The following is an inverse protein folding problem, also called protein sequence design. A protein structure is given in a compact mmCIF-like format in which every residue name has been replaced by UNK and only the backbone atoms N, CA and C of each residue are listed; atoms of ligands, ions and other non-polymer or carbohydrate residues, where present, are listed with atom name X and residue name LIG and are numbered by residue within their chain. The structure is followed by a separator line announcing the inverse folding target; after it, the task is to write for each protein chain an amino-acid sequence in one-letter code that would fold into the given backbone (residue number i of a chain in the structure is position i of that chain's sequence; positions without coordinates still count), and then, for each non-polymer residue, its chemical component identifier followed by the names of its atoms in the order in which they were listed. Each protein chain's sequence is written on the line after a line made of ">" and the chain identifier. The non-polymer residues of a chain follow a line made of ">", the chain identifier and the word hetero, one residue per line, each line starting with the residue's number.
data_IF_598847329417
#
_entry.id   IF_598847329417
#
_cell.length_a   1.000
_cell.length_b   1.000
_cell.length_c   1.000
_cell.angle_alpha   90.00
_cell.angle_beta   90.00
_cell.angle_gamma   90.00
#
_symmetry.space_group_name_H-M   'P 1'
#
loop_
_entity.id
_entity.type
_entity.pdbx_description
1 polymer ?
#
# COMPACT_ATOMS: atom_id res chain seq x y z
N UNK A 1 61.22 14.58 9.11
CA UNK A 1 60.46 15.39 9.04
C UNK A 1 59.12 14.45 8.55
N UNK A 2 58.18 14.00 9.46
CA UNK A 2 57.30 13.16 9.66
C UNK A 2 56.07 13.97 9.34
N UNK A 3 55.26 12.94 8.54
CA UNK A 3 53.89 13.55 8.24
C UNK A 3 52.85 12.77 8.99
N UNK A 4 51.81 13.91 9.18
CA UNK A 4 51.27 13.44 10.36
C UNK A 4 49.69 12.78 9.61
N UNK A 5 49.56 11.94 10.19
CA UNK A 5 48.09 11.07 9.96
C UNK A 5 46.73 11.87 9.36
N UNK A 6 46.15 11.40 8.73
CA UNK A 6 45.07 11.53 8.03
C UNK A 6 44.26 10.92 8.90
N UNK A 7 43.38 11.48 10.00
CA UNK A 7 42.45 10.81 11.13
C UNK A 7 40.87 10.83 10.16
N UNK A 8 40.72 10.11 9.53
CA UNK A 8 39.21 9.85 9.14
C UNK A 8 38.94 9.23 9.83
N UNK A 9 38.00 9.67 10.57
CA UNK A 9 36.51 9.28 11.49
C UNK A 9 35.62 8.92 10.92
N UNK A 10 35.70 7.38 10.81
CA UNK A 10 34.97 6.25 10.46
C UNK A 10 33.72 6.93 11.48
N UNK A 11 32.66 7.27 10.85
CA UNK A 11 31.32 7.71 11.55
C UNK A 11 31.06 5.88 11.24
N UNK A 12 30.24 5.87 12.66
CA UNK A 12 29.62 4.25 13.10
C UNK A 12 28.39 4.12 12.25
N UNK A 13 28.38 3.24 11.60
CA UNK A 13 27.28 2.11 10.85
C UNK A 13 26.04 2.56 12.07
N UNK A 14 25.23 2.92 10.96
CA UNK A 14 23.80 3.42 12.16
C UNK A 14 23.48 2.28 11.94
N UNK A 15 23.35 1.72 13.30
CA UNK A 15 22.22 0.13 13.24
C UNK A 15 20.51 0.30 12.95
N UNK A 16 20.11 -0.18 12.42
CA UNK A 16 18.69 0.59 12.33
C UNK A 16 17.67 0.11 13.70
N UNK A 17 18.29 -1.00 14.19
CA UNK A 17 17.68 -1.27 15.53
C UNK A 17 17.80 -0.20 16.45
N UNK A 18 18.62 0.91 16.40
CA UNK A 18 18.55 1.75 17.22
C UNK A 18 18.08 2.45 17.31
N UNK A 19 16.70 2.75 16.57
CA UNK A 19 16.30 3.67 16.36
C UNK A 19 14.28 3.45 17.40
N UNK A 20 14.97 2.48 17.66
CA UNK A 20 13.75 1.73 18.94
C UNK A 20 14.12 2.07 19.89
N UNK A 21 14.85 2.76 20.24
CA UNK A 21 15.35 3.37 21.85
C UNK A 21 15.14 4.75 21.85
N UNK A 22 15.35 5.39 20.66
CA UNK A 22 15.30 6.53 21.12
C UNK A 22 13.66 7.53 21.40
N UNK A 23 12.85 6.94 21.42
CA UNK A 23 11.43 7.11 21.18
C UNK A 23 10.76 6.93 21.74
N UNK A 24 10.40 7.51 23.52
CA UNK A 24 9.13 6.82 24.32
C UNK A 24 8.89 5.42 24.07
N UNK A 25 9.76 4.40 23.95
CA UNK A 25 8.93 3.49 23.81
C UNK A 25 8.57 1.97 24.55
N UNK A 26 8.37 2.42 26.29
CA UNK A 26 7.68 2.26 27.23
C UNK A 26 6.26 1.18 26.89
N UNK A 27 5.41 1.18 25.66
CA UNK A 27 4.66 1.02 25.89
C UNK A 27 4.27 -0.11 24.43
N UNK A 28 4.71 -0.50 23.68
CA UNK A 28 4.87 -1.15 22.68
C UNK A 28 5.70 -2.73 22.80
N UNK A 29 6.12 -2.99 23.42
CA UNK A 29 6.49 -4.66 23.17
C UNK A 29 5.57 -5.84 22.99
N UNK A 30 4.71 -4.99 21.91
CA UNK A 30 4.18 -6.16 20.97
C UNK A 30 5.05 -6.61 20.21
N UNK A 31 5.41 -8.67 20.56
CA UNK A 31 6.16 -9.07 19.43
C UNK A 31 5.54 -8.68 18.37
N UNK A 32 6.52 -7.73 17.66
CA UNK A 32 6.53 -7.25 16.03
C UNK A 32 5.80 -8.29 15.41
N UNK A 33 4.66 -8.75 14.81
CA UNK A 33 4.41 -9.66 13.87
C UNK A 33 5.61 -9.82 12.61
N UNK A 34 5.64 -10.49 12.39
CA UNK A 34 6.50 -11.11 11.45
C UNK A 34 6.14 -10.49 10.06
N UNK A 35 5.08 -10.01 10.00
CA UNK A 35 4.62 -9.47 8.28
C UNK A 35 4.02 -10.69 7.71
N UNK A 36 3.18 -11.59 8.11
CA UNK A 36 2.64 -12.38 7.91
C UNK A 36 1.33 -12.41 6.88
N UNK A 37 0.52 -11.30 7.50
CA UNK A 37 -0.08 -11.15 6.50
C UNK A 37 0.01 -10.42 5.05
N UNK A 38 1.34 -9.49 5.38
CA UNK A 38 1.63 -9.16 3.96
C UNK A 38 1.75 -10.04 2.83
N UNK A 39 2.64 -11.51 3.36
CA UNK A 39 3.12 -12.16 2.74
C UNK A 39 1.71 -13.49 2.17
N UNK A 40 1.11 -13.60 3.10
CA UNK A 40 -0.08 -13.69 2.69
C UNK A 40 -1.12 -13.09 1.73
N UNK A 41 -1.18 -11.78 1.87
CA UNK A 41 -1.91 -11.17 0.83
C UNK A 41 -1.01 -11.37 -0.59
N UNK A 42 0.22 -11.08 -0.33
CA UNK A 42 1.26 -11.45 -1.84
C UNK A 42 0.55 -13.20 -2.07
N UNK A 43 0.77 -14.09 -1.43
CA UNK A 43 0.64 -15.24 -1.69
C UNK A 43 -0.91 -15.57 -2.52
N UNK A 44 -1.85 -14.86 -2.29
CA UNK A 44 -3.27 -14.66 -2.65
C UNK A 44 -3.13 -14.34 -4.30
N UNK A 45 -2.55 -13.18 -4.33
CA UNK A 45 -2.69 -12.20 -5.57
C UNK A 45 -2.19 -13.53 -6.48
N UNK A 46 -0.87 -13.42 -6.36
CA UNK A 46 -0.20 -14.45 -6.87
C UNK A 46 -0.62 -15.76 -7.47
N UNK A 47 -1.72 -16.70 -6.57
CA UNK A 47 -2.08 -17.53 -6.95
C UNK A 47 -3.42 -17.74 -7.62
N UNK A 48 -4.20 -16.44 -7.39
CA UNK A 48 -5.36 -16.11 -8.14
C UNK A 48 -4.56 -15.75 -9.45
N UNK A 49 -3.79 -14.89 -9.90
CA UNK A 49 -3.32 -14.75 -11.11
C UNK A 49 -2.42 -16.26 -11.83
N UNK A 50 -1.86 -17.59 -11.12
CA UNK A 50 -1.43 -18.17 -11.61
C UNK A 50 -2.98 -19.38 -12.07
N UNK A 51 -3.97 -18.97 -11.40
CA UNK A 51 -5.13 -19.61 -11.67
C UNK A 51 -5.70 -19.28 -12.87
N UNK A 52 -6.06 -18.09 -13.03
CA UNK A 52 -5.78 -17.25 -14.30
C UNK A 52 -5.37 -17.91 -15.35
N UNK A 53 -3.96 -17.88 -15.26
CA UNK A 53 -3.06 -18.23 -16.62
C UNK A 53 -3.45 -19.74 -16.80
N UNK A 54 -3.17 -20.60 -15.71
CA UNK A 54 -3.78 -21.79 -15.85
C UNK A 54 -5.32 -22.57 -16.55
N UNK A 55 -6.25 -21.37 -16.54
CA UNK A 55 -7.40 -21.31 -17.12
C UNK A 55 -7.59 -20.58 -18.75
N UNK A 56 -6.41 -20.38 -19.10
CA UNK A 56 -5.90 -19.95 -20.41
C UNK A 56 -5.99 -18.41 -20.51
N UNK A 57 -6.01 -17.44 -19.06
CA UNK A 57 -5.65 -16.36 -19.43
C UNK A 57 -4.16 -15.96 -20.17
N UNK A 58 -4.39 -14.74 -20.73
CA UNK A 58 -2.63 -14.67 -21.16
C UNK A 58 -1.80 -13.97 -20.02
N UNK A 59 -1.07 -14.72 -19.83
CA UNK A 59 0.23 -13.92 -19.00
C UNK A 59 1.35 -13.27 -18.98
N UNK A 60 1.28 -12.19 -20.17
CA UNK A 60 1.67 -10.58 -20.89
C UNK A 60 0.16 -9.89 -20.24
N UNK A 61 -0.56 -10.01 -21.37
CA UNK A 61 -1.63 -9.10 -21.48
C UNK A 61 -2.80 -9.60 -21.38
N UNK A 62 -3.66 -10.09 -20.13
CA UNK A 62 -5.07 -10.48 -19.86
C UNK A 62 -6.29 -9.44 -20.85
N UNK A 63 -7.08 -9.88 -21.33
CA UNK A 63 -7.82 -9.36 -21.87
C UNK A 63 -9.34 -8.69 -20.91
N UNK A 64 -9.64 -7.19 -21.34
CA UNK A 64 -10.79 -6.84 -20.38
C UNK A 64 -11.79 -7.76 -19.89
N UNK A 65 -12.22 -8.78 -20.99
CA UNK A 65 -13.14 -9.63 -20.56
C UNK A 65 -12.92 -10.68 -19.71
N UNK A 66 -11.75 -11.17 -19.97
CA UNK A 66 -10.80 -12.49 -18.95
C UNK A 66 -10.78 -11.50 -17.65
N UNK A 67 -10.99 -10.49 -17.18
CA UNK A 67 -10.74 -10.06 -16.15
C UNK A 67 -12.41 -9.41 -15.37
N UNK A 68 -12.94 -9.35 -16.72
CA UNK A 68 -14.70 -9.58 -16.33
C UNK A 68 -15.09 -11.02 -15.52
N UNK A 69 -14.46 -12.05 -16.01
CA UNK A 69 -14.89 -13.08 -16.41
C UNK A 69 -14.36 -13.60 -14.72
N UNK A 70 -13.50 -13.30 -14.26
CA UNK A 70 -12.33 -13.60 -13.02
C UNK A 70 -13.37 -12.88 -11.88
N UNK A 71 -14.22 -11.61 -11.87
CA UNK A 71 -14.82 -10.56 -11.06
C UNK A 71 -14.03 -9.33 -10.96
N UNK A 72 -13.38 -9.05 -11.51
CA UNK A 72 -12.89 -7.84 -12.39
C UNK A 72 -14.04 -6.54 -11.84
N UNK A 73 -13.37 -5.74 -11.15
CA UNK A 73 -14.65 -4.33 -10.96
C UNK A 73 -15.30 -3.78 -12.49
N UNK A 74 -15.93 -4.85 -13.14
CA UNK A 74 -17.13 -3.93 -14.36
C UNK A 74 -18.09 -3.05 -14.17
N UNK A 75 -17.79 -1.61 -14.38
CA UNK A 75 -18.84 -0.66 -13.71
C UNK A 75 -20.31 -1.33 -14.12
N UNK A 76 -20.66 -2.02 -15.53
CA UNK A 76 -22.13 -2.07 -15.48
C UNK A 76 -22.97 -3.17 -14.17
N UNK A 77 -21.91 -4.21 -14.57
CA UNK A 77 -22.21 -5.42 -13.36
C UNK A 77 -22.06 -5.37 -12.23
N UNK A 78 -21.56 -4.61 -11.19
CA UNK A 78 -21.02 -3.79 -10.24
C UNK A 78 -22.18 -3.03 -10.00
N UNK A 79 -22.51 -1.69 -10.95
CA UNK A 79 -23.82 -0.90 -10.46
C UNK A 79 -24.88 -1.95 -10.77
N UNK A 80 -25.13 -2.95 -11.17
CA UNK A 80 -26.54 -3.69 -11.34
C UNK A 80 -26.67 -4.98 -9.98
N UNK A 81 -25.31 -4.26 -9.65
CA UNK A 81 -25.72 -5.36 -7.85
C UNK A 81 -24.42 -6.68 -7.55
N UNK A 82 -23.70 -6.66 -8.63
CA UNK A 82 -22.87 -7.59 -8.31
C UNK A 82 -21.20 -6.64 -7.52
N UNK A 83 -21.92 -6.61 -6.01
CA UNK A 83 -20.81 -5.71 -5.64
C UNK A 83 -19.51 -6.21 -4.79
N UNK A 84 -19.57 -7.69 -5.21
CA UNK A 84 -18.50 -8.08 -4.22
C UNK A 84 -17.46 -8.11 -5.22
N UNK A 85 -17.35 -7.61 -6.46
CA UNK A 85 -16.61 -7.35 -7.48
C UNK A 85 -15.77 -6.23 -6.59
N UNK A 86 -15.74 -5.44 -5.83
CA UNK A 86 -15.61 -4.62 -5.04
C UNK A 86 -14.22 -4.81 -4.52
N UNK A 87 -14.34 -6.78 -4.09
CA UNK A 87 -13.59 -7.22 -3.28
C UNK A 87 -12.60 -8.02 -4.26
N UNK A 88 -13.16 -8.80 -5.14
CA UNK A 88 -12.73 -9.78 -6.01
C UNK A 88 -11.37 -8.78 -6.79
N UNK A 89 -11.54 -7.45 -7.09
CA UNK A 89 -11.01 -7.31 -8.09
C UNK A 89 -9.50 -6.65 -7.80
N UNK A 90 -9.43 -6.73 -6.51
CA UNK A 90 -8.64 -6.25 -5.75
C UNK A 90 -7.12 -7.40 -5.83
N UNK A 91 -7.91 -8.94 -6.12
CA UNK A 91 -6.48 -9.71 -6.39
C UNK A 91 -6.37 -10.33 -8.02
N UNK A 92 -6.78 -9.49 -8.98
CA UNK A 92 -7.05 -9.62 -10.31
C UNK A 92 -6.27 -8.86 -11.03
N UNK A 93 -4.86 -9.04 -11.61
CA UNK A 93 -4.30 -7.89 -12.29
C UNK A 93 -4.24 -8.37 -14.05
N UNK A 94 -3.76 -6.91 -14.96
CA UNK A 94 -3.32 -6.89 -16.34
C UNK A 94 -1.87 -7.31 -16.80
N UNK A 95 -1.78 -8.61 -16.14
CA UNK A 95 -0.62 -9.08 -16.32
C UNK A 95 0.63 -9.61 -15.33
N UNK A 96 1.24 -10.28 -15.72
CA UNK A 96 2.86 -10.16 -14.63
C UNK A 96 3.30 -9.10 -14.52
N UNK A 97 3.76 -7.93 -15.24
CA UNK A 97 4.21 -6.40 -14.82
C UNK A 97 3.19 -6.02 -13.78
N UNK A 98 2.35 -6.31 -14.23
CA UNK A 98 1.19 -5.17 -12.98
C UNK A 98 1.21 -6.18 -11.99
N UNK A 99 1.31 -7.16 -12.25
CA UNK A 99 0.88 -7.91 -10.90
C UNK A 99 2.64 -7.41 -9.85
N UNK A 100 4.17 -8.13 -10.66
CA UNK A 100 5.50 -7.62 -9.81
C UNK A 100 5.67 -6.72 -9.24
N UNK A 101 4.96 -5.09 -10.25
CA UNK A 101 4.88 -3.72 -9.23
C UNK A 101 4.02 -3.74 -7.98
N UNK A 102 2.78 -4.37 -7.74
CA UNK A 102 1.93 -4.24 -6.75
C UNK A 102 2.30 -5.36 -5.85
N UNK A 103 3.09 -6.15 -6.77
CA UNK A 103 3.47 -7.41 -4.66
C UNK A 103 4.71 -6.20 -4.35
N UNK A 104 5.16 -6.29 -5.27
CA UNK A 104 6.52 -5.19 -4.67
C UNK A 104 6.38 -4.18 -3.72
N UNK A 105 5.09 -2.87 -4.53
CA UNK A 105 4.80 -2.09 -3.89
C UNK A 105 4.12 -2.68 -2.00
N UNK A 106 3.80 -3.47 -2.60
CA UNK A 106 2.65 -3.98 -1.05
C UNK A 106 3.30 -4.62 -0.05
N UNK A 107 4.80 -5.48 -0.81
CA UNK A 107 5.74 -5.75 0.35
C UNK A 107 6.42 -4.43 1.20
N UNK A 108 7.04 -3.51 0.23
CA UNK A 108 7.65 -2.39 0.94
C UNK A 108 6.86 -1.70 1.50
N UNK A 109 5.31 -1.75 1.48
CA UNK A 109 4.51 -0.75 2.16
C UNK A 109 3.96 -1.70 3.80
N UNK A 110 4.29 -3.38 3.55
CA UNK A 110 3.77 -4.22 4.27
C UNK A 110 4.73 -4.47 5.60
N UNK A 111 5.89 -4.05 5.27
CA UNK A 111 6.55 -4.62 5.71
C UNK A 111 7.32 -3.28 6.87
N UNK A 112 6.51 -2.45 6.92
CA UNK A 112 6.16 -0.99 7.56
C UNK A 112 5.23 -0.79 8.42
N UNK A 113 4.19 -0.87 7.51
CA UNK A 113 2.75 -0.47 8.50
C UNK A 113 2.09 -2.34 9.21
N UNK A 114 2.58 -3.75 8.59
CA UNK A 114 2.53 -4.57 9.67
C UNK A 114 2.71 -4.60 10.62
N UNK A 115 3.89 -4.22 11.05
CA UNK A 115 4.90 -4.41 12.51
C UNK A 115 4.27 -3.17 13.57
N UNK A 116 3.56 -2.12 12.87
CA UNK A 116 3.31 -0.85 13.48
C UNK A 116 1.64 -0.98 13.66
N UNK A 117 0.61 -1.17 12.87
CA UNK A 117 -0.44 -1.23 13.30
C UNK A 117 -1.03 -2.73 14.11
N UNK A 118 0.09 -3.65 13.78
CA UNK A 118 -0.19 -5.19 14.01
C UNK A 118 -1.50 -5.52 13.18
N UNK A 119 -1.32 -7.11 12.48
CA UNK A 119 -1.81 -7.89 11.38
C UNK A 119 -3.05 -7.64 11.40
N UNK A 120 -4.18 -7.80 11.95
CA UNK A 120 -5.82 -7.34 12.16
C UNK A 120 -5.70 -6.16 11.98
N UNK A 121 -5.15 -4.76 12.74
CA UNK A 121 -5.19 -3.12 12.00
C UNK A 121 -5.07 -2.95 10.30
N UNK A 122 -3.75 -3.42 10.21
CA UNK A 122 -3.52 -3.64 8.93
C UNK A 122 -4.24 -4.49 7.61
N UNK A 123 -4.55 -5.70 8.05
CA UNK A 123 -5.52 -6.42 7.40
C UNK A 123 -6.96 -5.08 6.70
N UNK A 124 -7.60 -4.93 7.66
CA UNK A 124 -8.57 -4.05 7.67
C UNK A 124 -8.40 -2.42 6.93
N UNK A 125 -7.19 -2.13 7.36
CA UNK A 125 -7.04 -1.10 6.42
C UNK A 125 -6.65 -1.02 5.18
N UNK A 126 -6.41 -2.55 4.39
CA UNK A 126 -6.13 -3.06 3.31
C UNK A 126 -7.43 -3.24 2.61
N UNK A 127 -8.24 -3.61 3.22
CA UNK A 127 -9.86 -4.02 2.64
C UNK A 127 -10.20 -2.76 2.70
N UNK A 128 -10.52 -2.35 3.70
CA UNK A 128 -11.60 -0.93 3.98
C UNK A 128 -11.09 0.27 2.88
N UNK A 129 -9.26 0.39 2.26
CA UNK A 129 -9.40 1.19 1.52
C UNK A 129 -9.38 1.18 0.18
N UNK A 130 -8.75 -0.58 -0.51
CA UNK A 130 -9.41 -1.29 -1.39
C UNK A 130 -10.74 -0.85 -1.81
N UNK A 131 -11.67 -1.52 -0.72
CA UNK A 131 -13.00 -1.75 -1.29
C UNK A 131 -14.12 -0.23 -1.39
N UNK A 132 -12.87 0.84 -1.00
CA UNK A 132 -13.43 2.23 -0.76
C UNK A 132 -12.93 2.93 -2.31
N UNK A 133 -11.64 2.34 -2.55
CA UNK A 133 -11.11 2.52 -3.69
C UNK A 133 -11.93 1.83 -4.98
N UNK A 134 -12.02 0.99 -4.92
CA UNK A 134 -13.17 0.46 -6.02
C UNK A 134 -14.22 1.20 -6.01
N UNK A 135 -15.24 1.30 -5.02
CA UNK A 135 -16.15 2.25 -5.09
C UNK A 135 -15.46 4.01 -5.65
N UNK A 136 -14.53 4.58 -5.10
CA UNK A 136 -14.68 5.50 -5.97
C UNK A 136 -14.41 5.58 -7.32
N UNK A 137 -13.59 4.70 -7.77
CA UNK A 137 -13.51 4.56 -9.50
C UNK A 137 -14.78 4.13 -10.23
N UNK A 138 -16.16 3.33 -9.24
CA UNK A 138 -17.30 3.44 -10.12
C UNK A 138 -17.43 4.73 -10.38
N UNK A 139 -17.59 5.32 -9.09
CA UNK A 139 -18.54 6.97 -9.42
C UNK A 139 -17.31 7.77 -10.24
N UNK A 140 -16.58 8.12 -10.68
CA UNK A 140 -15.63 8.25 -11.93
C UNK A 140 -16.09 7.79 -13.26
N UNK A 141 -16.07 6.32 -13.03
CA UNK A 141 -16.14 5.41 -14.63
C UNK A 141 -17.40 5.20 -14.54
N UNK A 142 -18.42 6.12 -15.82
CA UNK A 142 -19.28 5.61 -16.22
C UNK A 142 -19.62 4.63 -17.63
N UNK A 143 -18.53 4.40 -17.93
CA UNK A 143 -18.97 3.55 -19.06
C UNK A 143 -18.31 1.88 -19.10
N UNK A 144 -17.99 1.59 -19.74
CA UNK A 144 -17.60 0.01 -19.92
C UNK A 144 -16.10 -0.14 -19.29
N UNK A 145 -15.82 0.50 -18.22
CA UNK A 145 -14.30 0.24 -17.78
C UNK A 145 -14.13 -1.20 -16.80
N UNK A 146 -13.10 -1.64 -16.66
CA UNK A 146 -12.79 -2.28 -16.15
C UNK A 146 -11.67 -2.21 -15.09
N UNK A 147 -12.06 -2.39 -13.82
CA UNK A 147 -10.86 -2.19 -12.26
C UNK A 147 -10.46 -3.59 -12.29
N UNK A 148 -8.96 -3.38 -12.01
CA UNK A 148 -8.67 -4.66 -11.02
C UNK A 148 -7.43 -4.19 -10.78
N UNK A 149 -6.79 -4.73 -9.95
CA UNK A 149 -5.43 -4.84 -9.09
C UNK A 149 -5.34 -4.34 -7.57
N UNK A 150 -4.54 -4.63 -7.14
CA UNK A 150 -4.31 -4.63 -5.42
C UNK A 150 -3.86 -2.87 -5.01
N UNK A 151 -3.66 -2.44 -6.39
CA UNK A 151 -3.17 -0.55 -6.43
C UNK A 151 -3.93 0.27 -5.41
N UNK A 152 -5.44 0.16 -5.64
CA UNK A 152 -6.09 0.99 -4.82
C UNK A 152 -5.76 0.57 -2.89
N UNK A 153 -5.85 -1.08 -2.75
CA UNK A 153 -5.74 -0.82 -1.64
C UNK A 153 -4.10 -0.34 -1.02
N UNK A 154 -3.29 -0.55 -2.21
CA UNK A 154 -1.42 0.19 -2.20
C UNK A 154 -1.79 1.12 -2.05
N UNK A 155 -2.45 2.30 -2.09
CA UNK A 155 -2.59 3.87 -1.90
C UNK A 155 -2.69 3.79 -1.00
N UNK A 156 -3.73 3.52 -0.23
CA UNK A 156 -4.61 3.31 0.65
C UNK A 156 -3.71 3.25 1.97
N UNK A 157 -2.82 2.47 1.74
CA UNK A 157 -1.31 2.03 2.85
C UNK A 157 -0.74 3.30 2.76
N UNK A 158 0.09 3.58 1.38
CA UNK A 158 0.91 4.57 1.30
C UNK A 158 0.07 6.03 1.95
N UNK A 159 -1.49 6.53 1.77
CA UNK A 159 -2.06 7.09 2.64
C UNK A 159 -2.10 7.24 3.71
N UNK A 160 -2.15 5.62 4.66
CA UNK A 160 -1.83 5.41 5.91
C UNK A 160 -0.29 6.02 6.61
N UNK A 161 0.28 5.57 5.45
CA UNK A 161 1.54 5.74 5.67
C UNK A 161 2.14 7.21 6.07
N UNK A 162 1.91 8.14 5.20
CA UNK A 162 2.25 9.25 4.88
C UNK A 162 1.46 10.08 6.28
N UNK A 163 -0.13 9.89 6.87
CA UNK A 163 -0.56 10.43 7.55
C UNK A 163 0.74 9.83 8.86
N UNK A 164 1.11 8.89 9.07
CA UNK A 164 1.78 8.94 10.62
C UNK A 164 3.21 9.94 10.05
N UNK A 165 4.15 9.68 9.05
CA UNK A 165 4.88 10.73 8.85
C UNK A 165 4.64 12.16 9.15
N UNK A 166 3.17 12.53 9.33
CA UNK A 166 3.09 13.90 9.60
C UNK A 166 2.62 14.47 10.92
N UNK A 167 2.74 12.96 11.62
CA UNK A 167 2.42 12.85 13.32
C UNK A 167 3.76 13.47 14.05
N UNK A 168 4.38 13.81 14.97
CA UNK A 168 5.27 13.34 15.75
C UNK A 168 5.72 12.18 16.12
N UNK A 169 5.57 11.08 15.25
CA UNK A 169 5.78 9.73 15.96
C UNK A 169 7.01 9.17 15.58
N UNK A 170 7.81 9.72 14.60
CA UNK A 170 9.15 9.78 14.11
C UNK A 170 9.98 10.87 14.85
N UNK A 171 11.20 10.63 14.62
CA UNK A 171 12.43 11.76 14.61
C UNK A 171 11.59 12.93 13.29
N UNK A 172 11.73 14.07 13.39
CA UNK A 172 11.50 14.71 12.15
C UNK A 172 12.23 14.48 10.67
N UNK A 173 13.75 14.50 11.28
CA UNK A 173 14.42 14.11 10.06
C UNK A 173 13.93 12.78 9.05
N UNK A 174 14.21 11.77 10.16
CA UNK A 174 13.52 10.53 9.30
C UNK A 174 11.92 10.70 8.56
N UNK A 175 10.93 11.34 9.23
CA UNK A 175 10.16 11.75 9.25
C UNK A 175 9.79 12.32 7.65
N UNK A 176 11.03 13.61 7.72
CA UNK A 176 10.97 14.47 6.32
C UNK A 176 11.23 13.66 5.40
N UNK A 177 12.19 12.68 5.55
CA UNK A 177 12.84 11.69 4.42
C UNK A 177 11.72 10.30 4.09
N UNK A 178 10.86 10.05 5.00
CA UNK A 178 9.77 9.36 4.72
C UNK A 178 8.41 9.87 3.85
N UNK A 179 8.09 11.32 4.55
CA UNK A 179 7.09 11.86 3.49
C UNK A 179 7.80 12.14 1.78
N UNK A 180 8.75 12.60 1.81
CA UNK A 180 9.80 12.74 0.55
C UNK A 180 9.22 11.47 -0.22
N UNK A 181 9.76 10.60 0.17
CA UNK A 181 9.56 9.15 -0.62
C UNK A 181 8.96 8.63 -1.04
N UNK A 182 7.23 8.69 0.08
CA UNK A 182 6.03 8.62 -0.23
C UNK A 182 5.50 9.34 -1.23
N UNK A 183 5.50 10.67 -1.22
CA UNK A 183 5.15 11.98 -2.15
C UNK A 183 5.65 11.29 -3.31
N UNK A 184 7.06 10.76 -3.68
CA UNK A 184 7.67 10.95 -4.69
C UNK A 184 7.16 9.68 -5.84
N UNK A 185 6.76 8.37 -5.04
CA UNK A 185 6.26 7.45 -5.32
C UNK A 185 4.80 7.02 -5.88
N UNK A 186 4.04 8.08 -5.03
CA UNK A 186 2.96 8.64 -4.84
C UNK A 186 2.43 9.50 -6.61
N UNK A 187 3.35 10.41 -6.74
CA UNK A 187 3.61 11.22 -7.80
C UNK A 187 3.85 10.47 -8.65
N UNK A 188 5.10 9.59 -9.25
CA UNK A 188 5.42 9.03 -10.27
C UNK A 188 4.27 7.97 -10.30
N UNK A 189 3.54 7.45 -9.57
CA UNK A 189 2.48 6.39 -10.07
C UNK A 189 1.44 6.89 -10.62
N UNK A 190 0.94 7.97 -10.26
CA UNK A 190 -0.18 8.70 -10.81
C UNK A 190 -0.20 9.61 -12.13
N UNK A 191 1.50 9.64 -12.79
CA UNK A 191 1.65 10.03 -13.69
C UNK A 191 1.65 9.23 -14.60
N UNK A 192 2.23 8.24 -14.20
CA UNK A 192 1.94 6.94 -14.56
C UNK A 192 1.03 6.22 -15.59
N UNK A 193 -0.12 6.27 -14.06
CA UNK A 193 -0.82 5.50 -14.02
C UNK A 193 -1.87 6.60 -15.46
N UNK A 194 -1.72 8.19 -15.34
CA UNK A 194 -2.31 8.63 -16.79
C UNK A 194 -2.02 8.27 -17.45
N UNK A 195 -0.96 8.25 -18.03
CA UNK A 195 -0.22 7.65 -19.25
C UNK A 195 -0.30 6.57 -20.37
N UNK A 196 -0.08 5.21 -19.09
CA UNK A 196 -0.82 3.98 -19.15
C UNK A 196 -2.46 3.63 -18.97
N UNK A 197 -2.96 4.65 -18.43
CA UNK A 197 -5.07 4.22 -18.91
C UNK A 197 -5.08 3.41 -17.34
N UNK A 198 -4.18 3.90 -16.30
CA UNK A 198 -4.46 3.40 -15.06
C UNK A 198 -5.67 3.74 -14.28
N UNK A 199 -6.27 3.14 -13.36
CA UNK A 199 -7.34 4.04 -12.50
C UNK A 199 -6.57 4.67 -11.49
N UNK A 200 -6.83 5.94 -11.89
CA UNK A 200 -6.44 7.01 -10.92
C UNK A 200 -7.20 7.60 -9.71
N UNK A 201 -8.74 6.98 -10.07
CA UNK A 201 -9.71 7.65 -9.41
C UNK A 201 -9.74 6.85 -8.25
N UNK A 202 -9.10 5.30 -8.51
CA UNK A 202 -9.24 3.81 -7.59
C UNK A 202 -7.80 4.94 -6.19
N UNK A 203 -6.78 5.01 -7.73
CA UNK A 203 -5.69 5.22 -6.89
C UNK A 203 -5.98 6.34 -5.70
N UNK A 204 -6.02 7.47 -6.11
CA UNK A 204 -6.96 9.23 -5.21
C UNK A 204 -7.77 7.99 -4.20
N UNK A 205 -8.84 7.60 -4.51
CA UNK A 205 -9.81 7.56 -3.48
C UNK A 205 -9.23 6.50 -2.00
N UNK A 206 -8.27 5.38 -2.64
CA UNK A 206 -7.38 4.54 -1.67
C UNK A 206 -6.69 5.18 -0.79
N UNK A 207 -5.84 6.44 -1.39
CA UNK A 207 -5.00 7.01 -0.79
C UNK A 207 -5.42 8.19 0.00
N UNK A 208 -6.66 9.12 -0.44
CA UNK A 208 -7.44 9.53 0.69
C UNK A 208 -7.57 8.81 2.02
N UNK A 209 -8.75 8.34 1.77
CA UNK A 209 -9.52 6.73 2.91
C UNK A 209 -8.50 6.73 3.95
N UNK A 210 -7.00 6.08 3.14
CA UNK A 210 -5.83 5.50 3.63
C UNK A 210 -5.33 6.32 4.98
N UNK A 211 -5.33 7.91 4.18
CA UNK A 211 -4.59 8.66 5.37
C UNK A 211 -5.52 9.90 5.97
N UNK A 212 -6.93 10.13 5.47
CA UNK A 212 -8.12 9.80 7.14
C UNK A 212 -7.66 8.85 8.10
N UNK A 213 -7.91 7.56 7.45
CA UNK A 213 -7.41 6.86 8.34
C UNK A 213 -6.82 6.96 9.32
N UNK A 214 -5.50 6.94 9.14
CA UNK A 214 -4.09 6.97 9.52
C UNK A 214 -4.04 8.17 10.13
N UNK A 215 -4.51 9.11 9.92
CA UNK A 215 -4.42 10.62 10.89
C UNK A 215 -5.34 10.64 12.09
N UNK A 216 -6.60 9.72 11.93
CA UNK A 216 -7.59 9.81 13.02
C UNK A 216 -7.29 9.07 13.84
N UNK A 217 -6.48 7.84 13.70
CA UNK A 217 -5.94 6.69 14.38
C UNK A 217 -4.79 7.13 15.10
N UNK A 218 -3.85 8.07 14.62
CA UNK A 218 -2.24 8.26 15.47
C UNK A 218 -2.62 10.03 15.64
N UNK A 219 -3.78 10.45 15.84
CA UNK A 219 -4.53 12.01 16.39
C UNK A 219 -5.26 11.60 17.55
N UNK A 220 -5.60 10.42 17.67
CA UNK A 220 -6.09 10.02 19.08
C UNK A 220 -5.47 9.59 19.44
N UNK A 221 -4.22 8.58 19.30
CA UNK A 221 -3.66 8.29 20.01
C UNK A 221 -2.19 8.75 20.66
N UNK A 222 -2.15 9.92 19.78
CA UNK A 222 -1.35 11.18 20.25
C UNK A 222 -2.27 11.76 22.03
N UNK A 223 -3.48 11.78 21.74
CA UNK A 223 -4.38 12.73 22.91
C UNK A 223 -4.27 12.03 24.10
N UNK A 224 -4.03 10.93 23.72
CA UNK A 224 -4.30 9.88 24.82
C UNK A 224 -3.01 9.81 26.00
N UNK A 225 -2.14 10.15 24.86
CA UNK A 225 -0.51 10.18 25.61
C UNK A 225 -0.76 10.84 27.20
N UNK A 226 -0.18 9.81 28.02
CA UNK A 226 0.05 10.94 29.14
C UNK A 226 1.14 12.16 29.37
N UNK A 227 1.48 13.21 29.47
CA UNK A 227 2.26 14.16 29.41
C UNK A 227 3.48 14.19 29.87
#
# INVERSE_FOLDING_TARGET
>A
MTDPADGGVALPAEDPDNYSQAGGAGAFEAKSPRGYVTFALIAVNVAVFLAMVASGVNFLNPSGLDVVKWGGNYTPLTRSGEWWRLITAMFLHFGVVHLSFNMYALLQVGRYLEPLLGSRRYLLAYFATGIVASFVSLLFHTDNSVGAGASGAIFGLFGLQLAVAMTDFFPEDYAKKMRSSILTLIGVNLVLGWQLGLDNAAHIGGLATGFAFGYIYFGVLRSVRPA
#
